data_IF_884775647844
#
_entry.id   IF_884775647844
#
_cell.length_a   1.000
_cell.length_b   1.000
_cell.length_c   1.000
_cell.angle_alpha   90.00
_cell.angle_beta   90.00
_cell.angle_gamma   90.00
#
_symmetry.space_group_name_H-M   'P 1'
#
loop_
_entity.id
_entity.type
_entity.pdbx_description
1 polymer ?
#
# COMPACT_ATOMS: atom_id res chain seq x y z
N UNK A 1 6.00 -4.22 -24.35
CA UNK A 1 6.19 -3.76 -22.52
C UNK A 1 4.89 -3.59 -22.05
N UNK A 2 4.43 -3.85 -20.96
CA UNK A 2 3.10 -2.95 -20.33
C UNK A 2 3.54 -1.71 -19.86
N UNK A 3 2.89 -0.30 -20.68
CA UNK A 3 2.91 1.07 -19.95
C UNK A 3 2.64 0.80 -18.76
N UNK A 4 3.24 1.83 -17.75
CA UNK A 4 2.60 2.05 -16.61
C UNK A 4 1.81 3.20 -16.51
N UNK A 5 1.27 3.09 -15.76
CA UNK A 5 0.18 4.60 -15.01
C UNK A 5 1.03 5.24 -14.57
N UNK A 6 1.11 6.98 -15.16
CA UNK A 6 2.39 7.33 -14.04
C UNK A 6 1.53 8.33 -13.05
N UNK A 7 2.19 8.73 -12.00
CA UNK A 7 1.75 9.57 -10.74
C UNK A 7 2.04 10.75 -11.23
N UNK A 8 2.02 11.77 -11.44
CA UNK A 8 2.77 12.98 -11.32
C UNK A 8 2.21 13.66 -9.89
N UNK A 9 3.10 14.97 -10.02
CA UNK A 9 3.28 15.55 -8.78
C UNK A 9 1.71 16.59 -8.58
N UNK A 10 1.10 17.01 -9.35
CA UNK A 10 -0.27 17.46 -9.46
C UNK A 10 -1.46 16.80 -9.46
N UNK A 11 -1.28 15.41 -9.64
CA UNK A 11 -2.30 14.05 -9.35
C UNK A 11 -2.82 14.37 -7.60
N UNK A 12 -1.59 14.40 -6.82
CA UNK A 12 -1.22 14.77 -5.37
C UNK A 12 -1.56 16.08 -4.83
N UNK A 13 -1.65 17.18 -5.45
CA UNK A 13 -1.49 17.94 -4.60
C UNK A 13 -2.73 18.32 -3.60
N UNK A 14 -4.31 17.30 -3.41
CA UNK A 14 -4.54 17.17 -2.60
C UNK A 14 -4.22 16.45 -1.29
N UNK A 15 -3.52 15.52 -1.54
CA UNK A 15 -3.01 15.38 -0.35
C UNK A 15 -0.86 15.31 0.43
N UNK A 16 -0.92 16.34 -0.51
CA UNK A 16 0.58 17.21 0.01
C UNK A 16 0.60 17.85 1.28
N UNK A 17 1.76 17.64 1.99
CA UNK A 17 2.16 18.33 3.38
C UNK A 17 2.61 20.02 2.97
N UNK A 18 3.39 19.99 2.04
CA UNK A 18 4.05 21.74 1.69
C UNK A 18 3.37 21.56 0.70
N UNK A 19 2.07 22.19 0.13
CA UNK A 19 1.17 22.46 -0.69
C UNK A 19 2.06 23.80 -1.76
N UNK A 20 2.01 24.74 -0.56
CA UNK A 20 2.82 26.40 -1.33
C UNK A 20 4.00 25.80 -2.22
N UNK A 21 4.94 24.75 -1.41
CA UNK A 21 5.69 24.46 -2.61
C UNK A 21 5.45 23.78 -3.92
N UNK A 22 4.30 22.75 -3.58
CA UNK A 22 3.86 21.95 -4.73
C UNK A 22 3.23 22.87 -5.84
N UNK A 23 2.27 23.91 -5.15
CA UNK A 23 1.90 24.60 -6.22
C UNK A 23 3.24 26.07 -7.22
N UNK A 24 4.13 26.22 -6.79
CA UNK A 24 5.19 26.66 -7.53
C UNK A 24 6.08 25.76 -8.16
N UNK A 25 6.08 24.49 -8.18
CA UNK A 25 6.57 22.99 -8.75
C UNK A 25 6.43 22.91 -9.80
N UNK A 26 7.35 22.78 -10.93
CA UNK A 26 6.92 22.02 -12.16
C UNK A 26 5.98 20.35 -12.14
N UNK A 27 5.44 20.12 -12.92
CA UNK A 27 4.70 18.64 -12.48
C UNK A 27 5.27 17.45 -12.83
N UNK A 28 5.81 16.95 -11.94
CA UNK A 28 7.33 15.86 -11.97
C UNK A 28 6.95 14.13 -12.11
N UNK A 29 7.07 13.65 -12.62
CA UNK A 29 6.34 12.09 -12.20
C UNK A 29 7.12 11.51 -10.88
N UNK A 30 6.26 11.15 -10.17
CA UNK A 30 6.87 10.77 -8.70
C UNK A 30 6.59 9.14 -8.48
N UNK A 31 6.13 8.31 -9.48
CA UNK A 31 5.79 6.25 -9.00
C UNK A 31 5.26 6.38 -10.05
N UNK A 32 5.60 5.01 -10.56
CA UNK A 32 5.07 4.15 -12.09
C UNK A 32 4.86 2.86 -11.47
N UNK A 33 3.35 2.86 -11.98
CA UNK A 33 2.10 1.60 -11.56
C UNK A 33 2.05 0.68 -12.84
N UNK A 34 2.31 -0.38 -13.05
CA UNK A 34 1.95 -1.42 -13.62
C UNK A 34 1.14 -2.58 -12.89
N UNK A 35 -0.11 -2.30 -13.38
CA UNK A 35 -1.35 -2.75 -13.31
C UNK A 35 -0.66 -4.07 -14.13
N UNK A 36 -1.90 -5.33 -13.00
CA UNK A 36 -1.92 -6.34 -13.80
C UNK A 36 -1.54 -7.46 -15.18
N UNK A 37 0.10 -7.32 -14.17
CA UNK A 37 1.21 -7.84 -14.48
C UNK A 37 1.04 -9.44 -14.57
N UNK A 38 1.54 -10.49 -15.46
CA UNK A 38 1.75 -11.79 -15.04
C UNK A 38 3.35 -12.30 -16.10
N UNK A 39 3.77 -13.14 -15.86
CA UNK A 39 5.19 -13.77 -16.28
C UNK A 39 4.85 -14.87 -17.53
N UNK A 40 3.45 -15.60 -17.76
CA UNK A 40 2.78 -16.11 -18.66
C UNK A 40 1.34 -15.93 -19.00
N UNK A 41 1.07 -16.12 -20.54
CA UNK A 41 -0.79 -16.05 -20.34
C UNK A 41 -1.48 -17.19 -19.73
N UNK A 42 -1.07 -18.61 -19.79
CA UNK A 42 -1.60 -19.17 -18.31
C UNK A 42 -1.45 -18.58 -17.20
N UNK A 43 -0.45 -17.58 -16.62
CA UNK A 43 -0.10 -17.03 -15.05
C UNK A 43 -1.31 -16.04 -15.24
N UNK A 44 -1.80 -15.39 -16.43
CA UNK A 44 -2.77 -14.51 -16.39
C UNK A 44 -4.18 -15.00 -16.28
N UNK A 45 -4.30 -15.77 -17.19
CA UNK A 45 -5.73 -16.73 -17.00
C UNK A 45 -6.01 -17.37 -15.91
N UNK A 46 -4.65 -17.87 -15.22
CA UNK A 46 -5.10 -18.11 -13.69
C UNK A 46 -5.55 -17.31 -12.75
N UNK A 47 -4.47 -16.03 -12.90
CA UNK A 47 -5.19 -14.81 -11.71
C UNK A 47 -6.37 -14.74 -11.93
N UNK A 48 -6.85 -14.11 -13.43
CA UNK A 48 -8.47 -13.78 -13.01
C UNK A 48 -9.32 -14.91 -13.63
N UNK A 49 -8.73 -16.22 -13.49
CA UNK A 49 -10.21 -17.22 -12.58
C UNK A 49 -10.15 -17.10 -11.55
N UNK A 50 -9.17 -16.75 -10.54
CA UNK A 50 -8.99 -16.72 -9.25
C UNK A 50 -9.39 -15.24 -8.55
N UNK A 51 -10.03 -14.30 -8.99
CA UNK A 51 -10.02 -12.50 -9.03
C UNK A 51 -8.53 -12.33 -8.55
N UNK A 52 -7.42 -12.71 -8.61
CA UNK A 52 -6.20 -12.38 -8.06
C UNK A 52 -5.73 -11.20 -9.25
N UNK A 53 -5.00 -10.29 -8.70
CA UNK A 53 -4.50 -8.92 -9.67
C UNK A 53 -2.71 -8.45 -9.15
N UNK A 54 -1.79 -8.94 -10.03
CA UNK A 54 -0.56 -8.47 -9.15
C UNK A 54 0.20 -7.50 -9.77
N UNK A 55 0.34 -6.66 -9.42
CA UNK A 55 1.28 -5.21 -9.79
C UNK A 55 2.46 -4.95 -9.16
N UNK A 56 3.21 -3.88 -10.08
CA UNK A 56 4.30 -3.41 -9.18
C UNK A 56 3.90 -1.91 -9.42
N UNK A 57 4.68 -1.47 -8.40
CA UNK A 57 5.45 -0.05 -8.09
C UNK A 57 6.40 0.25 -7.99
N UNK A 58 6.74 1.51 -8.83
CA UNK A 58 8.19 1.84 -8.37
C UNK A 58 8.23 3.15 -8.28
N UNK A 59 8.54 3.74 -7.13
CA UNK A 59 8.71 4.43 -6.77
C UNK A 59 10.12 5.70 -6.48
N UNK A 60 10.27 6.84 -7.05
CA UNK A 60 11.64 7.57 -7.22
C UNK A 60 12.16 8.19 -5.93
N UNK A 61 13.40 8.15 -5.59
CA UNK A 61 13.47 9.22 -4.84
C UNK A 61 13.62 10.30 -4.45
N UNK A 62 12.73 11.25 -4.18
CA UNK A 62 12.40 12.48 -4.17
C UNK A 62 12.03 12.71 -2.93
N UNK A 63 12.06 14.33 -2.49
CA UNK A 63 11.82 15.10 -1.30
C UNK A 63 10.51 15.78 -2.01
N UNK A 64 9.20 15.83 -1.63
CA UNK A 64 8.11 16.80 -2.23
C UNK A 64 7.84 18.22 -0.99
N UNK A 65 8.81 19.19 -1.19
CA UNK A 65 9.55 20.02 -0.47
C UNK A 65 10.12 20.12 1.10
N UNK A 66 8.85 19.47 1.89
CA UNK A 66 9.63 19.21 3.32
C UNK A 66 8.94 17.73 3.36
N UNK A 67 8.23 16.58 2.87
CA UNK A 67 7.73 15.19 2.93
C UNK A 67 8.56 14.81 1.83
N UNK A 68 8.77 13.33 2.43
CA UNK A 68 9.26 12.44 1.35
C UNK A 68 8.19 11.88 0.32
N UNK A 69 8.55 11.84 -0.56
CA UNK A 69 7.89 10.78 -1.90
C UNK A 69 7.28 9.87 -1.48
N UNK A 70 5.38 9.65 -1.54
CA UNK A 70 5.11 8.78 -1.06
C UNK A 70 3.85 9.11 -2.36
N UNK A 71 3.19 7.42 -1.79
CA UNK A 71 1.73 7.20 -2.80
C UNK A 71 0.83 7.94 -2.66
N UNK A 72 -0.75 8.31 -3.37
CA UNK A 72 -1.53 9.00 -2.86
C UNK A 72 -2.30 8.84 -1.76
N UNK A 73 -2.07 7.58 -1.22
CA UNK A 73 -3.11 6.61 -0.12
C UNK A 73 -4.78 6.28 -0.50
N UNK A 74 -5.01 5.58 0.14
CA UNK A 74 -6.43 4.74 -0.35
C UNK A 74 -6.88 3.40 0.66
N UNK A 75 -8.16 3.61 0.76
CA UNK A 75 -9.14 2.54 1.40
C UNK A 75 -9.53 1.59 0.33
N UNK A 76 -9.86 -0.07 1.07
CA UNK A 76 -10.20 -0.92 -0.25
C UNK A 76 -12.10 -1.24 0.25
N UNK A 77 -12.90 -1.20 -0.70
CA UNK A 77 -14.41 -1.37 -0.80
C UNK A 77 -14.79 -2.41 0.57
N UNK A 78 -15.68 -2.04 0.97
CA UNK A 78 -16.50 -3.55 1.44
C UNK A 78 -16.68 -4.61 0.39
N UNK A 79 -16.27 -5.99 0.67
CA UNK A 79 -16.81 -7.02 -0.34
C UNK A 79 -18.18 -7.46 0.02
N UNK A 80 -18.91 -7.07 -1.39
CA UNK A 80 -20.20 -7.17 -1.53
C UNK A 80 -21.36 -8.48 -0.74
N UNK A 81 -21.92 -7.58 0.26
CA UNK A 81 -22.25 -8.60 1.09
C UNK A 81 -22.05 -9.00 2.61
N UNK A 82 -21.31 -8.19 2.75
CA UNK A 82 -19.98 -8.63 3.68
C UNK A 82 -19.60 -7.21 4.41
N UNK A 83 -19.54 -7.33 5.86
CA UNK A 83 -19.07 -6.29 6.83
C UNK A 83 -17.38 -6.47 6.68
N UNK A 84 -16.70 -6.74 6.26
CA UNK A 84 -15.28 -6.79 6.05
C UNK A 84 -14.75 -6.37 4.45
N UNK A 85 -13.79 -5.49 4.56
CA UNK A 85 -12.62 -5.11 3.13
C UNK A 85 -12.03 -5.67 2.66
N UNK A 86 -11.47 -5.87 1.33
CA UNK A 86 -10.59 -6.09 0.74
C UNK A 86 -9.13 -6.11 1.30
N UNK A 87 -8.42 -7.18 1.38
CA UNK A 87 -6.48 -6.64 2.26
C UNK A 87 -6.26 -7.32 0.68
N UNK A 88 -4.80 -6.45 1.32
CA UNK A 88 -3.88 -6.30 0.34
C UNK A 88 -2.66 -6.62 0.61
N UNK A 89 -1.85 -7.47 0.06
CA UNK A 89 0.16 -8.22 0.29
C UNK A 89 0.70 -7.37 -0.48
N UNK A 90 1.90 -6.84 -0.26
CA UNK A 90 2.85 -6.06 -0.48
C UNK A 90 4.37 -7.15 -0.43
N UNK A 91 5.20 -7.22 -1.63
CA UNK A 91 6.21 -8.04 -1.31
C UNK A 91 7.33 -6.28 -1.22
N UNK A 92 8.48 -6.15 -0.95
CA UNK A 92 9.64 -4.96 -1.28
C UNK A 92 10.39 -5.79 -2.10
N UNK A 93 10.49 -5.62 -3.31
CA UNK A 93 11.72 -6.11 -4.49
C UNK A 93 12.78 -5.47 -4.69
N UNK A 94 13.00 -4.23 -4.57
CA UNK A 94 14.22 -3.61 -4.28
C UNK A 94 13.81 -2.16 -3.05
N UNK A 95 15.11 -2.07 -2.54
CA UNK A 95 14.53 -1.18 -1.57
C UNK A 95 14.38 -1.23 -0.49
N UNK A 96 13.61 0.07 0.83
CA UNK A 96 13.04 0.07 1.57
C UNK A 96 11.62 0.81 1.49
N UNK A 97 10.72 0.22 1.70
CA UNK A 97 9.55 0.95 2.06
C UNK A 97 8.91 1.32 3.65
N UNK A 98 8.39 1.98 3.82
CA UNK A 98 7.96 2.96 5.09
C UNK A 98 6.03 2.48 4.51
N UNK A 99 5.58 2.03 5.08
CA UNK A 99 4.01 1.97 5.36
C UNK A 99 3.34 2.27 6.21
N UNK A 100 2.42 3.47 6.03
CA UNK A 100 1.31 4.02 7.15
C UNK A 100 0.55 3.66 6.91
N UNK A 101 0.01 2.38 7.40
CA UNK A 101 -1.34 1.81 7.77
C UNK A 101 -2.34 2.79 9.00
N UNK A 102 -3.82 2.90 8.55
CA UNK A 102 -4.65 3.52 9.05
C UNK A 102 -5.61 3.24 9.10
N UNK A 103 -6.65 2.87 10.15
CA UNK A 103 -8.20 2.64 10.25
C UNK A 103 -8.82 4.10 9.74
N UNK A 104 -10.28 3.83 8.97
CA UNK A 104 -10.73 4.90 8.88
C UNK A 104 -11.06 5.99 9.44
N UNK A 105 -11.53 5.34 10.63
CA UNK A 105 -11.68 6.27 12.29
C UNK A 105 -10.77 6.47 12.80
N UNK A 106 -9.39 6.54 12.30
CA UNK A 106 -8.38 6.75 13.20
C UNK A 106 -7.95 6.37 14.44
N UNK A 107 -8.71 5.18 14.97
CA UNK A 107 -8.80 4.75 15.89
C UNK A 107 -7.33 3.64 16.25
N UNK A 108 -6.32 3.84 14.90
CA UNK A 108 -5.58 2.96 14.62
C UNK A 108 -4.49 3.54 13.41
N UNK A 109 -3.11 3.78 13.95
CA UNK A 109 -2.34 4.17 13.09
C UNK A 109 -0.87 3.62 13.23
N UNK A 110 -0.48 2.72 12.49
CA UNK A 110 0.79 1.51 12.34
C UNK A 110 2.04 2.15 11.36
N UNK A 111 3.07 2.52 11.54
CA UNK A 111 3.70 2.45 10.95
C UNK A 111 4.89 1.06 10.66
N UNK A 112 5.16 0.70 9.35
CA UNK A 112 5.93 -0.86 8.92
C UNK A 112 6.89 -0.04 8.63
N UNK A 113 8.49 -0.65 8.34
CA UNK A 113 9.28 -0.32 7.87
C UNK A 113 9.99 -1.80 7.18
N UNK A 114 9.68 -1.75 5.55
CA UNK A 114 9.77 -2.92 5.06
C UNK A 114 11.17 -2.78 4.05
N UNK A 115 11.83 -4.17 4.29
CA UNK A 115 12.90 -4.16 3.20
C UNK A 115 13.01 -5.44 2.01
N UNK A 116 13.76 -4.88 1.31
CA UNK A 116 14.08 -5.83 0.26
C UNK A 116 13.85 -7.57 0.76
N UNK A 117 12.69 -8.34 0.25
CA UNK A 117 11.94 -9.57 0.45
C UNK A 117 10.42 -10.05 1.64
N UNK A 118 11.07 -8.67 2.76
CA UNK A 118 9.99 -8.35 3.13
C UNK A 118 7.98 -8.51 2.90
N UNK A 119 7.36 -8.74 3.24
CA UNK A 119 6.30 -9.03 3.02
C UNK A 119 4.95 -8.48 3.96
N UNK A 120 4.19 -7.22 3.79
CA UNK A 120 3.86 -6.50 4.42
C UNK A 120 1.77 -6.68 4.46
N UNK A 121 1.28 -7.30 5.13
CA UNK A 121 0.10 -7.46 4.63
C UNK A 121 -0.81 -6.49 4.71
N UNK A 122 -1.88 -5.47 4.11
CA UNK A 122 -2.31 -4.53 4.49
C UNK A 122 -3.82 -5.24 4.85
N UNK A 123 -4.26 -5.34 6.37
CA UNK A 123 -5.64 -5.97 6.85
C UNK A 123 -7.07 -5.21 6.61
N UNK A 124 -7.70 -5.93 6.20
CA UNK A 124 -9.27 -5.55 6.20
C UNK A 124 -9.15 -4.59 7.55
N UNK A 125 -10.17 -3.23 6.99
CA UNK A 125 -10.31 -2.03 7.66
C UNK A 125 -9.46 -0.93 7.64
N UNK A 126 -8.15 -1.28 7.27
CA UNK A 126 -6.76 -0.26 7.21
C UNK A 126 -6.89 0.39 5.87
N UNK A 127 -6.58 1.41 5.85
CA UNK A 127 -5.87 2.33 4.09
C UNK A 127 -4.30 2.16 4.40
N UNK A 128 -3.66 2.18 3.45
CA UNK A 128 -2.49 2.79 3.59
C UNK A 128 -1.99 3.67 2.52
N UNK A 129 -0.52 4.07 2.89
CA UNK A 129 0.40 4.89 1.90
C UNK A 129 1.63 4.47 2.53
N UNK A 130 2.10 4.27 0.63
CA UNK A 130 3.64 3.87 1.18
C UNK A 130 4.46 5.11 1.16
N UNK A 131 5.99 5.17 1.60
CA UNK A 131 6.43 6.45 1.40
C UNK A 131 8.23 6.06 1.34
N UNK A 132 8.99 6.59 0.51
CA UNK A 132 9.87 6.09 -0.15
C UNK A 132 10.87 7.07 1.25
N UNK A 133 11.46 6.94 1.87
CA UNK A 133 12.25 7.73 3.00
C UNK A 133 13.55 7.68 2.56
N UNK A 134 14.29 6.83 1.37
CA UNK A 134 15.52 6.24 1.27
C UNK A 134 16.13 6.84 -0.11
N UNK A 135 17.28 7.55 -0.22
CA UNK A 135 17.60 8.15 -1.58
C UNK A 135 17.60 7.19 -2.46
N UNK A 136 17.24 6.21 -2.04
CA UNK A 136 17.12 5.10 -3.70
C UNK A 136 15.64 4.91 -4.10
N UNK A 137 16.02 4.06 -5.37
CA UNK A 137 14.45 3.78 -6.39
C UNK A 137 13.81 2.41 -5.30
N UNK A 138 12.79 2.41 -4.88
CA UNK A 138 11.86 1.54 -3.92
C UNK A 138 10.92 0.73 -5.26
N UNK A 139 11.21 -0.09 -5.59
CA UNK A 139 10.34 -1.31 -6.26
C UNK A 139 9.64 -2.18 -5.00
N UNK A 140 8.49 -2.43 -5.34
CA UNK A 140 7.15 -3.64 -4.75
C UNK A 140 6.38 -3.94 -5.32
N UNK A 141 5.94 -4.98 -5.41
CA UNK A 141 5.07 -5.59 -6.19
C UNK A 141 3.89 -6.14 -5.17
N UNK A 142 2.39 -6.15 -5.62
CA UNK A 142 1.29 -6.57 -4.55
C UNK A 142 0.68 -7.61 -5.44
N UNK A 143 -0.28 -8.57 -4.21
CA UNK A 143 -1.25 -9.11 -4.78
C UNK A 143 -2.66 -8.61 -4.03
N UNK A 144 -3.54 -8.51 -4.96
CA UNK A 144 -4.74 -7.72 -4.47
C UNK A 144 -5.79 -8.86 -5.22
N UNK A 145 -7.53 -8.45 -4.43
CA UNK A 145 -8.91 -9.03 -5.59
C UNK A 145 -8.28 -7.68 -6.57
N UNK A 146 -9.01 -8.73 -7.66
CA UNK A 146 -9.47 -7.99 -8.95
C UNK A 146 -10.62 -6.81 -8.76
N UNK A 147 -11.44 -7.15 -8.13
CA UNK A 147 -12.62 -6.94 -8.40
C UNK A 147 -13.54 -5.69 -7.77
N UNK A 148 -12.58 -4.97 -7.56
CA UNK A 148 -12.41 -3.46 -6.37
C UNK A 148 -11.55 -2.71 -7.26
N UNK A 149 -12.17 -1.36 -7.14
CA UNK A 149 -11.67 0.43 -7.18
C UNK A 149 -11.51 0.83 -5.76
N UNK A 150 -10.20 1.54 -5.75
CA UNK A 150 -9.65 2.05 -4.46
C UNK A 150 -10.66 3.15 -4.25
N UNK A 151 -10.76 3.78 -2.69
CA UNK A 151 -11.12 4.72 -2.71
C UNK A 151 -10.52 5.51 -1.91
N UNK A 152 -10.06 6.33 -2.80
CA UNK A 152 -9.29 7.92 -2.25
C UNK A 152 -9.68 9.10 -1.76
N UNK A 153 -10.97 9.42 -1.30
CA UNK A 153 -11.71 10.33 -1.29
C UNK A 153 -11.55 10.75 0.61
N UNK A 154 -11.69 9.55 1.33
CA UNK A 154 -11.12 9.50 2.59
C UNK A 154 -9.84 10.39 3.08
N UNK A 155 -8.53 9.82 2.24
CA UNK A 155 -7.09 10.63 2.01
C UNK A 155 -7.01 11.67 1.81
N UNK A 156 -7.91 12.20 0.45
CA UNK A 156 -7.76 13.91 0.13
C UNK A 156 -9.14 14.59 0.60
N UNK A 157 -9.42 13.89 1.24
CA UNK A 157 -10.59 15.06 2.11
C UNK A 157 -10.13 15.58 3.44
N UNK A 158 -8.59 14.64 4.12
CA UNK A 158 -8.03 14.42 5.19
C UNK A 158 -6.82 15.16 4.88
N UNK A 159 -6.49 15.51 3.58
CA UNK A 159 -5.51 15.82 2.79
C UNK A 159 -4.16 15.37 3.37
N UNK A 160 -4.38 14.06 3.15
CA UNK A 160 -3.52 12.82 3.21
C UNK A 160 -3.36 11.68 4.69
N UNK A 161 -2.35 11.00 4.52
CA UNK A 161 -2.53 10.22 5.95
C UNK A 161 -2.46 10.85 7.21
N UNK A 162 -2.55 10.19 8.50
CA UNK A 162 -2.74 10.91 9.57
C UNK A 162 -1.91 11.28 10.10
N UNK A 163 -0.65 11.04 10.13
CA UNK A 163 0.77 11.41 9.79
C UNK A 163 1.51 11.79 8.45
N UNK A 164 2.37 12.60 8.16
CA UNK A 164 3.47 12.75 7.19
C UNK A 164 4.64 12.67 7.61
N UNK A 165 5.27 11.86 6.59
CA UNK A 165 6.91 11.86 7.10
C UNK A 165 7.86 12.94 6.30
N UNK A 166 8.48 14.21 7.32
CA UNK A 166 9.08 14.76 6.75
C UNK A 166 10.74 14.42 6.96
N UNK A 167 11.33 15.82 6.68
CA UNK A 167 13.02 15.87 6.91
C UNK A 167 12.83 16.25 8.37
N UNK A 168 12.32 16.33 9.09
CA UNK A 168 11.97 16.49 10.57
C UNK A 168 11.60 15.37 11.62
N UNK A 169 11.24 14.39 10.42
CA UNK A 169 10.88 13.21 11.38
C UNK A 169 9.18 13.33 10.87
N UNK A 170 8.27 12.53 11.73
CA UNK A 170 6.82 12.17 11.62
C UNK A 170 6.07 13.23 12.17
N UNK A 171 5.42 14.41 11.27
CA UNK A 171 4.02 15.09 11.51
C UNK A 171 2.83 15.19 11.88
N UNK A 172 2.29 15.01 12.75
CA UNK A 172 0.95 14.44 12.37
C UNK A 172 0.28 15.85 12.24
N UNK A 173 -0.97 15.27 10.70
CA UNK A 173 -1.80 15.64 10.00
C UNK A 173 -3.05 17.13 11.06
N UNK A 174 -2.88 18.25 11.01
CA UNK A 174 -3.89 18.96 12.00
C UNK A 174 -5.30 18.34 10.93
N UNK A 175 -5.79 17.88 9.94
CA UNK A 175 -6.81 17.79 9.70
C UNK A 175 -7.60 16.18 10.40
N UNK A 176 -6.17 15.34 11.19
CA UNK A 176 -6.23 13.89 11.83
C UNK A 176 -6.65 14.36 13.18
N UNK A 177 -6.80 15.04 13.94
CA UNK A 177 -6.31 15.31 15.23
C UNK A 177 -6.60 14.05 16.35
N UNK A 178 -7.91 13.87 16.30
CA UNK A 178 -8.30 12.99 17.00
C UNK A 178 -7.70 11.08 16.36
N UNK A 179 -6.16 11.54 15.65
CA UNK A 179 -5.59 9.91 15.07
C UNK A 179 -5.21 9.70 16.66
N UNK A 180 -5.30 8.48 16.32
CA UNK A 180 -4.36 7.88 17.47
C UNK A 180 -3.24 8.03 17.28
N UNK A 181 -1.81 8.08 18.80
CA UNK A 181 -0.62 8.09 18.13
C UNK A 181 0.14 6.85 17.27
N UNK A 182 0.85 7.38 16.45
CA UNK A 182 2.12 6.67 15.67
C UNK A 182 2.66 5.38 16.27
N UNK A 183 2.03 4.02 15.83
CA UNK A 183 3.06 2.95 17.02
C UNK A 183 3.77 2.58 15.51
N UNK A 184 5.20 1.79 15.45
CA UNK A 184 6.05 1.69 15.23
C UNK A 184 5.93 0.05 15.31
N UNK A 185 6.09 -0.60 14.68
CA UNK A 185 5.96 -2.25 14.59
C UNK A 185 6.77 -2.80 13.61
N UNK A 186 7.28 -3.77 13.96
CA UNK A 186 8.36 -5.08 13.10
C UNK A 186 8.00 -5.50 12.21
N UNK A 187 8.33 -5.96 10.78
CA UNK A 187 7.61 -6.87 9.87
C UNK A 187 6.59 -8.10 10.37
N UNK A 188 5.18 -7.91 10.65
CA UNK A 188 4.86 -9.44 11.21
C UNK A 188 5.04 -10.46 10.64
N UNK A 189 5.10 -11.43 11.23
CA UNK A 189 5.54 -13.07 11.00
C UNK A 189 4.12 -13.18 9.94
N UNK A 190 3.81 -13.41 8.80
CA UNK A 190 2.78 -14.34 8.40
C UNK A 190 3.06 -15.51 7.76
N UNK A 191 3.59 -16.29 8.38
CA UNK A 191 3.77 -17.76 7.94
C UNK A 191 2.71 -18.55 7.66
N UNK A 192 1.50 -18.44 8.75
CA UNK A 192 0.32 -19.22 7.91
C UNK A 192 -0.22 -18.33 7.21
N UNK A 193 0.02 -17.53 6.36
CA UNK A 193 -0.30 -17.07 5.23
C UNK A 193 1.01 -17.94 4.18
N UNK A 194 1.46 -18.62 4.12
CA UNK A 194 3.21 -18.95 3.35
C UNK A 194 3.47 -17.62 2.92
N UNK A 195 3.83 -16.69 3.51
CA UNK A 195 4.51 -15.33 3.13
C UNK A 195 5.56 -15.65 4.05
N UNK A 196 6.56 -15.78 3.42
CA UNK A 196 8.25 -15.75 4.25
C UNK A 196 9.11 -15.17 3.38
N UNK A 197 9.78 -14.35 4.06
CA UNK A 197 11.04 -13.26 3.49
C UNK A 197 11.84 -13.84 2.60
N UNK A 198 12.21 -15.02 2.58
CA UNK A 198 12.99 -15.60 1.74
C UNK A 198 12.39 -16.57 0.75
N UNK A 199 11.18 -16.19 0.38
CA UNK A 199 10.71 -17.03 -1.20
C UNK A 199 10.32 -15.25 -1.72
N UNK A 200 10.09 -15.28 -3.13
CA UNK A 200 9.31 -14.38 -3.67
C UNK A 200 7.95 -14.76 -3.61
N UNK A 201 6.90 -13.60 -3.48
CA UNK A 201 5.26 -13.74 -3.09
C UNK A 201 4.95 -14.42 -4.94
N UNK A 202 5.23 -13.94 -6.19
CA UNK A 202 4.29 -14.32 -7.40
C UNK A 202 3.74 -15.62 -7.10
N UNK A 203 4.73 -16.91 -6.78
CA UNK A 203 4.73 -17.69 -6.72
C UNK A 203 3.37 -18.59 -6.58
N UNK A 204 3.17 -17.98 -5.51
CA UNK A 204 2.17 -18.08 -4.72
C UNK A 204 0.64 -18.01 -5.00
N UNK A 205 0.60 -17.04 -6.21
CA UNK A 205 -0.84 -16.78 -6.86
C UNK A 205 -0.89 -17.92 -8.26
N UNK A 206 0.09 -18.83 -8.11
CA UNK A 206 0.00 -20.17 -8.74
C UNK A 206 -0.67 -21.25 -8.02
N UNK A 207 -0.31 -21.16 -6.66
CA UNK A 207 -1.03 -22.27 -5.68
C UNK A 207 -2.44 -22.10 -5.62
N UNK A 208 -3.01 -23.52 -5.77
CA UNK A 208 -5.00 -23.21 -5.12
C UNK A 208 -4.81 -22.63 -3.84
N UNK A 209 -5.97 -22.06 -3.43
CA UNK A 209 -6.03 -21.41 -1.91
C UNK A 209 -5.58 -20.72 -1.20
N UNK A 210 -3.97 -20.66 -2.22
CA UNK A 210 -2.92 -19.83 -1.06
C UNK A 210 -3.24 -18.39 -0.91
N UNK A 211 -3.49 -17.98 -1.91
CA UNK A 211 -4.03 -16.55 -1.94
C UNK A 211 -5.58 -15.80 -1.57
N UNK A 212 -6.54 -16.95 -1.25
CA UNK A 212 -8.09 -16.94 -1.40
C UNK A 212 -8.74 -15.89 -0.86
N UNK A 213 -7.41 -15.87 0.45
CA UNK A 213 -8.14 -14.70 2.01
C UNK A 213 -8.17 -13.43 1.14
N UNK A 214 -7.60 -12.82 0.00
CA UNK A 214 -7.28 -11.81 -0.65
C UNK A 214 -8.76 -11.11 -1.31
N UNK A 215 -9.45 -12.82 -1.89
CA UNK A 215 -11.00 -12.71 -2.92
C UNK A 215 -11.55 -12.77 -1.36
N UNK A 216 -11.73 -13.57 -0.75
CA UNK A 216 -12.65 -13.97 1.00
C UNK A 216 -12.18 -13.81 1.71
N UNK A 217 -12.02 -12.86 2.04
CA UNK A 217 -11.85 -12.48 3.58
C UNK A 217 -12.23 -12.48 4.93
N UNK A 218 -13.85 -12.91 4.11
CA UNK A 218 -14.30 -13.25 5.31
C UNK A 218 -14.64 -14.27 6.10
N UNK A 219 -13.54 -15.29 5.20
CA UNK A 219 -14.03 -16.49 5.18
C UNK A 219 -12.11 -17.04 6.17
N UNK A 220 -11.53 -15.71 6.17
CA UNK A 220 -10.28 -15.87 6.69
C UNK A 220 -9.78 -15.07 7.67
N UNK A 221 -10.89 -14.77 8.67
CA UNK A 221 -10.64 -13.26 9.62
C UNK A 221 -9.29 -13.62 10.80
N UNK A 222 -9.09 -14.63 11.34
CA UNK A 222 -8.15 -15.47 12.00
C UNK A 222 -6.78 -15.20 11.61
N UNK A 223 -6.61 -14.94 10.65
CA UNK A 223 -5.55 -14.37 9.51
C UNK A 223 -4.87 -13.02 9.86
N UNK A 224 -6.00 -12.41 10.43
CA UNK A 224 -5.99 -10.71 10.63
C UNK A 224 -5.99 -10.28 11.79
N UNK A 225 -6.27 -11.49 13.02
CA UNK A 225 -6.12 -10.92 14.51
C UNK A 225 -4.68 -10.77 14.51
N UNK A 226 -5.00 -10.22 15.60
CA UNK A 226 -3.39 -9.23 15.92
C UNK A 226 -2.07 -9.34 15.33
N UNK A 227 -2.45 -8.82 13.53
CA UNK A 227 -1.24 -9.17 12.90
C UNK A 227 -0.46 -7.82 13.08
N UNK A 228 -1.51 -6.54 13.73
CA UNK A 228 -0.70 -5.24 13.64
C UNK A 228 -0.19 -4.71 15.17
N UNK A 229 -0.78 -5.85 16.05
CA UNK A 229 -0.03 -5.44 17.25
C UNK A 229 1.07 -5.52 17.95
#
# INVERSE_FOLDING_TARGET
MKEPDVRMLHDMDDVLYDREWAEGTENLELYYMYRDLFLSRRDGDLFKEKGLRYDITIILPLMLGREYVKTAGHYHPRVPGEDVTYPEVYEVLEGEATYLLQKEDLSDVVLVRARAGDKVVVPPGYGHITINESNKRLKMANFVCRDFSSIYDPIKEKGGGAYFLTDKGFVKNPKCKEAAPLREIEVPAVRDLGLVRSREMYPLGREMGKLDWLVHPQDHLEAFEGLLD
#
